data_IF_175173878592
#
_entry.id   IF_175173878592
#
_cell.length_a   1.000
_cell.length_b   1.000
_cell.length_c   1.000
_cell.angle_alpha   90.00
_cell.angle_beta   90.00
_cell.angle_gamma   90.00
#
_symmetry.space_group_name_H-M   'P 1'
#
loop_
_entity.id
_entity.type
_entity.pdbx_description
1 polymer ?
#
# COMPACT_ATOMS: atom_id res chain seq x y z
N UNK A 1 10.26 -29.31 -10.24
CA UNK A 1 9.51 -27.92 -9.46
C UNK A 1 8.08 -28.12 -10.31
N UNK A 2 7.30 -29.36 -9.86
CA UNK A 2 6.13 -29.03 -10.18
C UNK A 2 4.88 -28.17 -10.04
N UNK A 3 4.43 -27.90 -11.23
CA UNK A 3 3.69 -26.38 -11.20
C UNK A 3 2.30 -27.24 -11.33
N UNK A 4 1.23 -26.57 -10.40
CA UNK A 4 -0.18 -26.95 -10.49
C UNK A 4 -0.95 -26.88 -11.62
N UNK A 5 -1.32 -27.88 -12.16
CA UNK A 5 -1.88 -27.35 -14.08
C UNK A 5 -3.13 -26.45 -13.69
N UNK A 6 -3.96 -26.32 -13.15
CA UNK A 6 -4.69 -25.26 -12.66
C UNK A 6 -4.72 -24.02 -12.70
N UNK A 7 -3.03 -23.63 -11.98
CA UNK A 7 -2.93 -22.40 -11.98
C UNK A 7 -2.24 -22.22 -13.29
N UNK A 8 -1.79 -22.79 -14.35
CA UNK A 8 -1.45 -22.32 -15.70
C UNK A 8 -2.73 -21.68 -16.56
N UNK A 9 -3.65 -22.87 -16.43
CA UNK A 9 -5.43 -22.48 -17.33
C UNK A 9 -5.76 -21.28 -16.05
N UNK A 10 -5.65 -21.38 -15.09
CA UNK A 10 -6.02 -19.89 -14.50
C UNK A 10 -5.14 -18.18 -15.04
N UNK A 11 -4.04 -18.39 -14.60
CA UNK A 11 -3.08 -17.49 -15.21
C UNK A 11 -3.42 -17.38 -16.84
N UNK A 12 -3.51 -18.00 -17.69
CA UNK A 12 -4.04 -18.01 -18.85
C UNK A 12 -5.26 -17.11 -18.82
N UNK A 13 -6.13 -17.44 -18.22
CA UNK A 13 -7.91 -16.88 -18.11
C UNK A 13 -7.74 -15.43 -17.69
N UNK A 14 -6.77 -15.14 -16.57
CA UNK A 14 -6.78 -14.30 -16.14
C UNK A 14 -5.80 -12.90 -16.56
N UNK A 15 -4.84 -13.69 -17.46
CA UNK A 15 -3.99 -12.79 -18.42
C UNK A 15 -4.61 -12.19 -19.69
N UNK A 16 -5.50 -13.03 -20.19
CA UNK A 16 -5.69 -12.47 -21.70
C UNK A 16 -5.17 -13.27 -22.83
N UNK A 17 -4.13 -13.60 -22.26
CA UNK A 17 -3.39 -14.12 -23.13
C UNK A 17 -3.55 -14.87 -24.23
N UNK A 18 -3.51 -15.16 -25.81
CA UNK A 18 -3.77 -15.99 -26.83
C UNK A 18 -2.50 -17.36 -26.38
N UNK A 19 -1.87 -17.74 -25.92
CA UNK A 19 -0.46 -18.40 -25.21
C UNK A 19 -1.25 -19.46 -24.67
N UNK A 20 -1.42 -21.33 -25.43
CA UNK A 20 -1.71 -21.91 -24.62
C UNK A 20 -1.32 -22.14 -22.90
N UNK A 21 -2.66 -22.91 -22.56
CA UNK A 21 -1.86 -23.22 -20.88
C UNK A 21 -0.86 -23.97 -20.78
N UNK A 22 -0.22 -24.98 -21.49
CA UNK A 22 1.07 -25.81 -21.59
C UNK A 22 2.33 -24.69 -21.84
N UNK A 23 2.03 -23.88 -22.37
CA UNK A 23 3.15 -22.59 -22.59
C UNK A 23 3.03 -21.61 -21.63
N UNK A 24 2.15 -21.57 -21.54
CA UNK A 24 1.82 -20.87 -19.82
C UNK A 24 2.69 -21.75 -18.53
N UNK A 25 2.49 -22.72 -18.75
CA UNK A 25 3.12 -24.04 -17.45
C UNK A 25 4.87 -23.80 -17.79
N UNK A 26 5.31 -23.74 -19.35
CA UNK A 26 6.86 -23.87 -19.66
C UNK A 26 7.05 -22.55 -19.26
N UNK A 27 6.77 -21.54 -19.85
CA UNK A 27 7.26 -19.91 -19.12
C UNK A 27 6.61 -20.10 -17.34
N UNK A 28 6.14 -20.68 -16.56
CA UNK A 28 6.16 -20.30 -14.99
C UNK A 28 7.33 -21.22 -15.00
N UNK A 29 7.55 -22.44 -15.28
CA UNK A 29 8.31 -23.24 -14.84
C UNK A 29 10.17 -22.51 -15.32
N UNK A 30 9.91 -21.19 -15.99
CA UNK A 30 11.24 -21.12 -16.52
C UNK A 30 11.63 -19.49 -15.39
N UNK A 31 10.59 -18.72 -15.35
CA UNK A 31 10.36 -17.79 -14.70
C UNK A 31 10.93 -18.42 -12.76
N UNK A 32 10.30 -19.40 -12.87
CA UNK A 32 10.39 -19.93 -11.33
C UNK A 32 11.93 -20.63 -10.85
N UNK A 33 13.05 -20.77 -11.82
CA UNK A 33 13.92 -21.25 -11.99
C UNK A 33 14.78 -19.87 -11.40
N UNK A 34 14.68 -18.20 -11.66
CA UNK A 34 15.55 -17.31 -11.82
C UNK A 34 15.49 -16.72 -10.42
N UNK A 35 13.60 -17.37 -9.46
CA UNK A 35 14.36 -16.57 -8.02
C UNK A 35 14.08 -15.39 -8.06
N UNK A 36 13.19 -14.43 -8.62
CA UNK A 36 13.16 -13.29 -9.03
C UNK A 36 12.82 -12.56 -7.73
N UNK A 37 13.09 -11.35 -6.96
CA UNK A 37 12.84 -10.61 -6.35
C UNK A 37 11.73 -9.82 -6.87
N UNK A 38 10.54 -9.61 -6.25
CA UNK A 38 9.54 -8.77 -6.60
C UNK A 38 9.14 -7.44 -5.29
N UNK A 39 8.78 -6.53 -6.07
CA UNK A 39 8.51 -5.02 -5.23
C UNK A 39 7.23 -5.34 -4.54
N UNK A 40 7.33 -5.23 -3.52
CA UNK A 40 6.08 -4.97 -2.50
C UNK A 40 5.26 -3.30 -2.89
N UNK A 41 5.79 -2.29 -3.96
CA UNK A 41 4.77 -1.65 -4.64
C UNK A 41 4.50 -2.33 -5.64
N UNK A 42 3.02 -1.84 -5.81
CA UNK A 42 2.19 -2.04 -6.99
C UNK A 42 2.60 -1.30 -8.71
N UNK A 43 3.81 -1.09 -9.38
CA UNK A 43 3.78 -0.56 -10.38
C UNK A 43 4.06 -1.37 -11.79
N UNK A 44 4.54 -0.80 -12.88
CA UNK A 44 4.40 -1.51 -13.94
C UNK A 44 6.22 -2.69 -13.97
N UNK A 45 5.72 -3.46 -12.96
CA UNK A 45 7.17 -3.84 -13.22
C UNK A 45 7.59 -4.96 -14.55
N UNK A 46 8.69 -5.33 -14.50
CA UNK A 46 9.04 -5.89 -15.95
C UNK A 46 9.04 -7.81 -15.49
N UNK A 47 7.94 -7.90 -15.05
CA UNK A 47 7.18 -9.16 -15.10
C UNK A 47 6.84 -10.06 -16.09
N UNK A 48 6.28 -11.14 -16.39
CA UNK A 48 6.09 -11.90 -17.64
C UNK A 48 4.63 -11.56 -17.41
N UNK A 49 4.33 -11.68 -19.09
CA UNK A 49 2.61 -11.16 -19.09
C UNK A 49 1.60 -12.06 -18.15
N UNK A 50 2.01 -13.18 -17.82
CA UNK A 50 0.93 -13.82 -17.26
C UNK A 50 0.97 -13.75 -15.53
N UNK A 51 1.78 -12.66 -15.13
CA UNK A 51 2.04 -11.94 -13.72
C UNK A 51 1.70 -10.22 -14.02
N UNK A 52 1.95 -9.94 -14.97
CA UNK A 52 1.30 -8.66 -15.08
C UNK A 52 -0.37 -8.54 -14.76
N UNK A 53 -0.22 -7.36 -14.11
CA UNK A 53 -1.65 -6.80 -13.38
C UNK A 53 -2.56 -6.01 -14.26
N UNK A 54 -3.37 -6.70 -14.96
CA UNK A 54 -5.07 -6.35 -16.12
C UNK A 54 -6.04 -5.36 -14.27
N UNK A 55 -5.52 -5.35 -13.61
CA UNK A 55 -6.34 -4.18 -12.41
C UNK A 55 -5.53 -3.80 -11.52
N UNK A 56 -6.49 -2.78 -10.66
CA UNK A 56 -5.56 -2.86 -8.84
C UNK A 56 -5.45 -3.64 -8.20
N UNK A 57 -4.39 -4.16 -7.62
CA UNK A 57 -4.26 -5.21 -6.14
C UNK A 57 -5.45 -4.60 -5.03
N UNK A 58 -5.63 -5.93 -4.60
CA UNK A 58 -6.29 -5.51 -3.25
C UNK A 58 -6.22 -4.51 -2.47
N UNK A 59 -6.45 -3.54 -1.39
CA UNK A 59 -6.16 -2.67 -0.84
C UNK A 59 -4.92 -2.52 0.20
N UNK A 60 -5.22 -4.15 1.13
CA UNK A 60 -5.05 -4.63 1.97
C UNK A 60 -3.97 -5.65 1.98
N UNK A 61 -3.64 -5.47 0.38
CA UNK A 61 -2.67 -6.91 0.30
C UNK A 61 -1.19 -6.81 0.66
N UNK A 62 -1.07 -5.20 0.74
CA UNK A 62 0.29 -4.70 1.08
C UNK A 62 0.57 -4.44 2.97
N UNK A 63 1.66 -4.60 3.73
CA UNK A 63 1.92 -4.03 4.27
C UNK A 63 1.72 -2.28 4.63
N UNK A 64 1.01 -1.36 5.47
CA UNK A 64 1.04 -0.41 5.80
C UNK A 64 2.05 0.27 6.03
N UNK A 65 2.22 1.53 5.79
CA UNK A 65 3.28 2.46 6.42
C UNK A 65 2.94 2.67 8.11
N UNK A 66 4.02 3.42 8.56
CA UNK A 66 4.19 3.89 10.07
C UNK A 66 3.00 4.97 10.48
N UNK A 67 2.01 5.23 9.17
CA UNK A 67 0.76 6.41 9.50
C UNK A 67 -0.73 5.23 9.04
N UNK A 68 -0.22 3.32 8.97
CA UNK A 68 -1.60 2.41 9.14
C UNK A 68 -2.19 3.27 7.68
N UNK A 69 -1.49 3.62 6.52
CA UNK A 69 -1.84 4.31 5.39
C UNK A 69 -1.24 2.53 4.26
N UNK A 70 -2.63 2.62 3.46
CA UNK A 70 -2.02 1.40 2.65
C UNK A 70 -1.87 2.06 1.15
N UNK A 71 -0.95 1.55 0.00
CA UNK A 71 -0.73 1.25 -1.16
C UNK A 71 -0.57 3.12 -1.69
N UNK A 72 0.00 3.82 -0.64
CA UNK A 72 0.17 5.35 -1.25
C UNK A 72 1.26 5.60 -2.42
N UNK A 73 1.91 4.75 -2.56
CA UNK A 73 3.07 4.08 -3.85
C UNK A 73 2.71 3.57 -4.48
N UNK A 74 2.00 3.32 -5.99
CA UNK A 74 1.57 2.30 -6.94
C UNK A 74 0.44 1.99 -6.53
N UNK A 75 -0.24 1.07 -7.37
CA UNK A 75 -1.97 0.31 -7.29
C UNK A 75 -2.56 1.56 -8.25
N UNK A 76 -3.02 2.78 -7.64
CA UNK A 76 -4.15 3.86 -8.21
C UNK A 76 -3.30 5.00 -7.63
N UNK A 77 -3.09 6.03 -9.16
CA UNK A 77 -2.45 7.10 -8.86
C UNK A 77 -4.04 8.07 -8.45
N UNK A 78 -3.73 8.63 -7.22
CA UNK A 78 -4.71 9.26 -6.51
C UNK A 78 -4.97 10.70 -6.91
N UNK A 79 -5.99 10.93 -6.71
CA UNK A 79 -6.23 12.35 -6.93
C UNK A 79 -6.08 13.34 -5.57
N UNK A 80 -5.87 14.82 -5.92
CA UNK A 80 -5.53 15.58 -5.02
C UNK A 80 -6.27 16.66 -4.72
N UNK A 81 -6.15 17.66 -4.05
CA UNK A 81 -6.86 18.87 -3.86
C UNK A 81 -6.35 19.68 -5.31
N UNK A 82 -5.24 19.75 -5.74
CA UNK A 82 -4.61 20.62 -6.89
C UNK A 82 -5.51 19.92 -8.09
N UNK A 83 -6.00 20.60 -8.81
CA UNK A 83 -7.18 19.98 -10.14
C UNK A 83 -6.04 19.72 -11.20
N UNK A 84 -6.74 18.21 -11.55
CA UNK A 84 -5.83 17.69 -12.57
C UNK A 84 -4.70 16.99 -12.51
N UNK A 85 -4.29 17.30 -11.10
CA UNK A 85 -3.15 16.65 -10.47
C UNK A 85 -3.52 15.17 -10.13
N UNK A 86 -2.54 14.21 -9.96
CA UNK A 86 -2.62 12.87 -9.39
C UNK A 86 -0.82 12.57 -9.21
N UNK A 87 -1.14 11.89 -7.75
CA UNK A 87 0.21 11.50 -7.25
C UNK A 87 0.48 9.93 -6.98
N UNK A 88 1.58 9.67 -6.08
CA UNK A 88 1.31 7.41 -5.57
C UNK A 88 1.77 6.91 -7.07
N UNK A 89 1.08 7.40 -8.45
CA UNK A 89 1.24 6.33 -9.43
C UNK A 89 0.47 5.02 -9.45
N UNK A 90 0.52 4.56 -10.47
CA UNK A 90 -0.49 2.99 -10.68
C UNK A 90 0.05 1.94 -10.88
N UNK A 91 -0.69 0.91 -11.06
CA UNK A 91 0.09 -0.64 -11.33
C UNK A 91 0.53 -0.39 -12.98
N UNK A 92 0.15 0.71 -13.62
CA UNK A 92 0.55 0.97 -15.11
C UNK A 92 1.38 1.91 -15.55
N UNK A 93 1.92 2.30 -14.25
CA UNK A 93 3.09 3.44 -14.12
C UNK A 93 4.43 2.56 -14.29
N UNK A 94 5.68 3.57 -14.27
CA UNK A 94 6.84 2.96 -13.81
C UNK A 94 7.04 3.80 -12.45
N UNK A 95 7.97 2.81 -12.23
CA UNK A 95 8.70 3.05 -10.64
C UNK A 95 9.26 4.43 -9.89
N UNK A 96 9.50 5.45 -11.36
CA UNK A 96 9.43 6.64 -11.02
C UNK A 96 8.70 7.67 -10.89
N UNK A 97 7.34 6.94 -11.31
CA UNK A 97 5.99 7.57 -10.81
C UNK A 97 5.86 7.26 -9.98
N UNK A 98 5.67 6.42 -9.28
CA UNK A 98 5.59 5.94 -7.87
C UNK A 98 5.94 6.05 -6.56
N UNK A 99 6.38 7.56 -6.45
CA UNK A 99 7.35 7.89 -5.73
C UNK A 99 6.39 9.36 -5.51
N UNK A 100 7.03 9.70 -3.44
CA UNK A 100 6.31 10.94 -2.70
C UNK A 100 6.44 12.13 -3.68
N UNK A 101 7.24 12.25 -4.66
CA UNK A 101 7.34 13.76 -5.10
C UNK A 101 6.78 13.49 -6.37
N UNK A 102 6.58 12.73 -7.10
CA UNK A 102 6.02 12.24 -8.53
C UNK A 102 4.29 12.59 -8.46
N UNK A 103 4.59 13.85 -9.84
CA UNK A 103 3.13 14.39 -9.88
C UNK A 103 3.14 14.06 -11.69
N UNK A 104 1.24 13.86 -11.46
CA UNK A 104 1.31 13.78 -13.19
C UNK A 104 0.02 14.29 -13.25
N UNK A 105 -0.24 15.19 -14.59
CA UNK A 105 -0.89 15.47 -14.92
C UNK A 105 -2.15 14.52 -15.88
N UNK A 106 -3.26 14.83 -15.48
CA UNK A 106 -4.74 14.10 -15.66
C UNK A 106 -4.77 14.15 -17.27
N UNK A 107 -4.39 13.24 -18.33
CA UNK A 107 -3.79 13.41 -19.58
C UNK A 107 -5.91 12.75 -20.37
N UNK A 108 -6.70 12.42 -19.65
CA UNK A 108 -7.55 11.80 -20.32
C UNK A 108 -8.70 11.62 -18.75
N UNK A 109 -10.01 11.30 -18.79
CA UNK A 109 -10.62 10.96 -17.98
C UNK A 109 -10.11 9.13 -17.02
N UNK A 110 -9.43 9.22 -16.00
CA UNK A 110 -9.08 8.15 -15.58
C UNK A 110 -10.18 7.13 -15.32
N UNK A 111 -10.15 5.73 -16.01
CA UNK A 111 -10.75 4.54 -15.68
C UNK A 111 -10.72 4.65 -14.02
N UNK A 112 -12.33 4.14 -13.79
CA UNK A 112 -12.50 4.86 -12.52
C UNK A 112 -11.33 5.03 -11.32
N UNK A 113 -10.95 6.11 -11.10
CA UNK A 113 -9.65 6.30 -10.57
C UNK A 113 -10.07 6.73 -9.27
N UNK A 114 -9.91 6.05 -8.08
CA UNK A 114 -10.58 6.00 -6.37
C UNK A 114 -9.69 7.60 -6.25
N UNK A 115 -10.05 7.77 -5.36
CA UNK A 115 -9.35 8.71 -4.45
C UNK A 115 -9.23 8.20 -2.78
N UNK A 116 -8.27 8.99 -1.77
CA UNK A 116 -8.01 9.04 -0.64
C UNK A 116 -8.84 10.08 -0.20
N UNK A 117 -9.68 10.31 0.74
CA UNK A 117 -10.77 11.54 1.65
C UNK A 117 -9.68 11.96 2.27
N UNK A 118 -9.12 13.06 2.77
CA UNK A 118 -8.66 13.87 3.68
C UNK A 118 -9.39 13.97 4.91
N UNK A 119 -9.49 13.86 5.97
CA UNK A 119 -10.39 14.13 6.92
C UNK A 119 -9.02 14.97 7.86
N UNK A 120 -10.16 16.16 8.48
CA UNK A 120 -9.22 17.12 9.42
C UNK A 120 -9.29 17.07 10.92
N UNK A 121 -8.25 16.41 11.31
CA UNK A 121 -8.52 15.76 12.92
C UNK A 121 -7.87 16.90 13.09
N UNK A 122 -8.62 17.80 14.58
CA UNK A 122 -7.70 18.46 15.26
C UNK A 122 -7.96 17.71 16.86
N UNK A 123 -6.25 17.79 17.09
CA UNK A 123 -5.87 17.24 18.28
C UNK A 123 -6.01 18.11 18.82
N UNK A 124 -6.48 17.63 20.30
CA UNK A 124 -6.81 18.51 21.29
C UNK A 124 -5.78 19.00 21.94
N UNK A 125 -5.45 20.16 21.78
CA UNK A 125 -3.96 20.50 22.98
C UNK A 125 -4.34 20.06 24.33
N UNK A 126 -3.40 19.32 24.67
CA UNK A 126 -3.59 19.03 26.14
C UNK A 126 -2.78 20.17 26.96
N UNK A 127 -3.50 20.99 27.21
CA UNK A 127 -2.85 22.21 28.64
C UNK A 127 -3.96 21.61 29.57
N UNK A 128 -3.44 20.53 30.38
CA UNK A 128 -3.34 20.35 31.71
C UNK A 128 -2.57 19.33 32.75
N UNK A 129 -1.26 19.73 32.65
CA UNK A 129 -0.16 19.03 33.43
C UNK A 129 -1.23 18.32 34.78
N UNK A 130 -1.13 16.91 34.68
CA UNK A 130 -1.45 15.54 35.67
C UNK A 130 -0.40 15.66 36.05
N UNK A 131 -0.14 16.96 37.56
CA UNK A 131 1.03 16.30 38.78
C UNK A 131 0.07 16.74 39.65
N UNK A 132 -0.59 15.46 40.34
CA UNK A 132 -1.43 15.62 41.59
C UNK A 132 -1.01 14.21 42.74
N UNK A 133 0.44 14.44 42.88
CA UNK A 133 0.68 14.03 44.44
C UNK A 133 0.72 12.24 44.10
N UNK A 134 1.45 11.31 44.36
CA UNK A 134 1.68 10.26 45.58
C UNK A 134 2.92 10.41 46.17
N UNK A 135 2.69 9.90 47.34
CA UNK A 135 3.16 10.01 48.91
C UNK A 135 3.19 11.68 49.94
N UNK A 136 2.71 11.00 51.18
CA UNK A 136 3.56 10.36 52.29
C UNK A 136 2.38 10.93 53.32
N UNK A 137 2.01 9.84 53.89
CA UNK A 137 1.66 9.48 55.53
C UNK A 137 2.85 10.18 55.99
N UNK A 138 2.69 11.15 56.95
CA UNK A 138 3.22 11.12 58.50
C UNK A 138 3.50 12.66 58.69
N UNK A 139 2.97 13.12 59.93
CA UNK A 139 2.71 13.82 60.77
C UNK A 139 1.89 14.13 61.58
N UNK A 140 1.10 13.66 62.74
CA UNK A 140 0.49 14.02 63.71
C UNK A 140 1.05 13.08 65.25
N UNK A 141 1.88 13.78 65.62
CA UNK A 141 2.14 13.64 67.05
C UNK A 141 3.22 14.94 67.67
N UNK A 142 2.80 15.59 67.50
CA UNK A 142 3.23 17.23 68.36
C UNK A 142 2.08 18.08 68.52
N UNK A 143 1.48 17.89 70.26
CA UNK A 143 0.38 18.63 70.71
C UNK A 143 -0.46 17.79 71.95
N UNK A 144 0.51 17.29 72.88
CA UNK A 144 -0.39 16.80 73.74
C UNK A 144 0.93 16.66 75.27
N UNK A 145 0.93 18.02 75.83
CA UNK A 145 1.70 18.28 77.28
C UNK A 145 1.42 19.91 77.50
N UNK A 146 0.56 19.90 77.94
CA UNK A 146 0.28 21.14 79.08
C UNK A 146 -0.95 20.71 79.91
#
# INVERSE_FOLDING_TARGET
>A
MEVNPQAAAYLQKRSGTSKSAAQVEADIKAYNRSKPTRNWINFRQPEPYFLQMQTPGYVWQQPPNDMATYQLLGNAAELVQEPGITKGGSYQDPLEACTLKARAAISAPPPPSGFAAPARFRFPTATKPYFTKASRASRNLANASR
#
